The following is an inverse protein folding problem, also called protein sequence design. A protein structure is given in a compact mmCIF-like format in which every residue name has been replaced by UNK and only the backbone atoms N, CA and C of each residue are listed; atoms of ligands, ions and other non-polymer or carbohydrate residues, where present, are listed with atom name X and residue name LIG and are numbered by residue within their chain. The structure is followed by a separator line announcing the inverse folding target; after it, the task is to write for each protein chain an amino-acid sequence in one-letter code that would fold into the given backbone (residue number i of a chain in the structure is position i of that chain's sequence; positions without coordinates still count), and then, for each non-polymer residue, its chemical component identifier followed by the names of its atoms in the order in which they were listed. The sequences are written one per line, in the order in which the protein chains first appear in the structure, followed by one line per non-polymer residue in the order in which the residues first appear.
data_IF_769659756264
#
_entry.id   IF_769659756264
#
_cell.length_a   1.000
_cell.length_b   1.000
_cell.length_c   1.000
_cell.angle_alpha   90.00
_cell.angle_beta   90.00
_cell.angle_gamma   90.00
#
_symmetry.space_group_name_H-M   'P 1'
#
loop_
_entity.id
_entity.type
_entity.pdbx_description
1 polymer ?
#
# COMPACT_ATOMS: atom_id res chain seq x y z
N UNK A 1 -8.19 0.70 11.02
CA UNK A 1 -8.51 1.83 10.52
C UNK A 1 -7.47 2.68 9.73
N UNK A 2 -8.03 3.59 8.62
CA UNK A 2 -6.61 4.25 7.86
C UNK A 2 -6.88 5.45 7.91
N UNK A 3 -6.31 6.73 8.32
CA UNK A 3 -6.72 8.07 7.71
C UNK A 3 -6.93 7.96 6.51
N UNK A 4 -7.83 9.44 5.92
CA UNK A 4 -8.29 9.49 5.01
C UNK A 4 -7.30 11.50 4.97
N UNK A 5 -6.87 12.25 3.90
CA UNK A 5 -6.16 13.09 3.65
C UNK A 5 -6.72 13.50 2.41
N UNK A 6 -6.22 15.06 2.24
CA UNK A 6 -6.95 15.99 1.12
C UNK A 6 -5.93 16.44 0.88
N UNK A 7 -4.48 16.00 0.53
CA UNK A 7 -3.28 17.09 0.31
C UNK A 7 -3.34 17.25 -1.32
N UNK A 8 -4.34 16.69 -2.22
CA UNK A 8 -4.94 17.60 -3.53
C UNK A 8 -4.94 19.10 -3.74
N UNK A 9 -5.70 19.55 -2.28
CA UNK A 9 -6.05 20.60 -2.30
C UNK A 9 -5.66 21.42 -1.98
N UNK A 10 -4.21 21.61 -1.50
CA UNK A 10 -2.84 21.86 -0.50
C UNK A 10 -1.94 21.93 -1.30
N UNK A 11 -1.97 22.32 -2.65
CA UNK A 11 -0.21 21.99 -2.89
C UNK A 11 0.91 22.61 -2.72
N UNK A 12 0.96 23.79 -2.28
CA UNK A 12 2.23 23.88 -1.29
C UNK A 12 2.81 23.72 0.08
N UNK A 13 1.57 22.50 0.62
CA UNK A 13 1.93 22.01 1.37
C UNK A 13 2.96 20.87 1.66
N UNK A 14 3.45 20.63 2.99
CA UNK A 14 4.14 19.77 2.98
C UNK A 14 3.10 18.42 3.36
N UNK A 15 3.31 17.30 2.43
CA UNK A 15 2.58 16.16 2.17
C UNK A 15 3.58 15.06 3.06
N UNK A 16 4.22 15.16 3.62
CA UNK A 16 4.49 14.21 4.75
C UNK A 16 4.62 13.77 5.58
N UNK A 17 4.01 12.84 6.10
CA UNK A 17 3.27 12.38 7.48
C UNK A 17 4.76 12.69 8.48
N UNK A 18 3.84 13.39 9.87
CA UNK A 18 5.22 13.47 11.26
C UNK A 18 4.39 13.74 12.52
N UNK A 19 4.29 13.77 13.74
CA UNK A 19 3.51 14.07 15.07
C UNK A 19 2.72 14.59 14.47
N UNK A 20 2.44 15.91 13.55
CA UNK A 20 1.45 17.14 14.15
C UNK A 20 0.55 16.10 12.83
N UNK A 21 -0.57 15.62 13.20
CA UNK A 21 -1.99 15.51 12.44
C UNK A 21 -2.32 15.79 10.79
N UNK A 22 -2.70 15.60 10.16
CA UNK A 22 -2.82 16.24 8.71
C UNK A 22 -4.08 15.70 7.96
N UNK A 23 -4.27 14.90 8.67
CA UNK A 23 -5.75 13.81 8.41
C UNK A 23 -6.92 14.25 8.79
N UNK A 24 -7.59 14.45 7.33
CA UNK A 24 -9.34 15.05 7.33
C UNK A 24 -9.83 14.14 7.94
N UNK A 25 -10.14 13.14 7.72
CA UNK A 25 -10.90 12.08 8.07
C UNK A 25 -10.25 10.84 8.76
N UNK A 26 -11.23 9.24 8.90
CA UNK A 26 -10.77 8.27 8.84
C UNK A 26 -11.64 7.13 8.25
N UNK A 27 -11.13 5.66 8.12
CA UNK A 27 -12.52 4.92 7.38
C UNK A 27 -11.85 4.11 8.82
N UNK A 28 -12.92 3.31 8.92
CA UNK A 28 -12.77 1.76 9.59
C UNK A 28 -13.48 0.53 8.65
N UNK A 29 -12.30 -1.17 9.35
CA UNK A 29 -13.31 -1.78 8.73
C UNK A 29 -13.04 -3.13 9.68
N UNK A 30 -13.43 -3.97 9.17
CA UNK A 30 -13.93 -4.99 10.46
C UNK A 30 -13.96 -6.70 9.18
N UNK A 31 -12.71 -7.05 9.62
CA UNK A 31 -12.71 -8.69 9.25
C UNK A 31 -12.49 -9.64 10.08
N UNK A 32 -12.46 -10.53 10.07
CA UNK A 32 -11.77 -11.87 10.91
C UNK A 32 -11.11 -12.51 10.54
N UNK A 33 -9.72 -12.17 9.52
CA UNK A 33 -8.35 -11.82 9.46
C UNK A 33 -7.70 -10.06 8.99
N UNK A 34 -6.66 -9.82 9.44
CA UNK A 34 -5.96 -8.20 9.06
C UNK A 34 -5.79 -8.62 7.95
N UNK A 35 -5.42 -9.68 6.57
CA UNK A 35 -5.56 -8.95 5.73
C UNK A 35 -6.97 -8.61 5.19
N UNK A 36 -8.17 -9.33 5.24
CA UNK A 36 -9.69 -8.56 4.99
C UNK A 36 -9.55 -7.86 5.61
N UNK A 37 -9.63 -7.25 6.89
CA UNK A 37 -9.51 -6.06 7.24
C UNK A 37 -9.47 -4.98 6.89
N UNK A 38 -7.95 -4.94 6.35
CA UNK A 38 -7.17 -4.02 5.74
C UNK A 38 -7.45 -4.13 3.90
N UNK A 39 -7.69 -4.95 3.18
CA UNK A 39 -8.59 -4.73 1.98
C UNK A 39 -10.09 -4.27 2.51
N UNK A 40 -10.52 -4.47 3.19
CA UNK A 40 -12.33 -3.82 3.37
C UNK A 40 -11.65 -2.27 3.65
N UNK A 41 -10.76 -2.07 4.17
CA UNK A 41 -10.44 -0.80 4.51
C UNK A 41 -10.12 0.22 3.98
N UNK A 42 -9.40 -0.24 2.69
CA UNK A 42 -8.59 0.27 1.54
C UNK A 42 -9.55 0.34 0.65
N UNK A 43 -10.29 -0.34 -0.20
CA UNK A 43 -11.24 -0.13 -0.87
C UNK A 43 -12.44 0.84 -0.15
N UNK A 44 -12.91 0.84 1.00
CA UNK A 44 -13.66 1.62 1.68
C UNK A 44 -13.25 3.30 2.16
N UNK A 45 -12.25 3.57 1.74
CA UNK A 45 -11.30 4.99 1.92
C UNK A 45 -11.53 5.85 1.35
N UNK A 46 -12.57 5.76 -0.19
CA UNK A 46 -13.39 6.58 -0.99
C UNK A 46 -12.37 7.34 -1.76
N UNK A 47 -11.17 6.89 -1.93
CA UNK A 47 -9.81 7.58 -3.14
C UNK A 47 -9.48 6.58 -4.52
N UNK A 48 -10.77 6.26 -4.51
CA UNK A 48 -10.54 5.21 -5.75
C UNK A 48 -10.13 4.03 -6.10
N UNK A 49 -9.54 3.77 -5.03
CA UNK A 49 -8.70 2.10 -5.22
C UNK A 49 -9.47 1.31 -4.33
N UNK A 50 -9.25 0.15 -5.04
CA UNK A 50 -9.80 -1.14 -5.10
C UNK A 50 -9.55 -2.42 -4.14
N UNK A 51 -8.07 -1.83 -3.65
CA UNK A 51 -7.30 -2.50 -2.67
C UNK A 51 -5.88 -2.12 -2.47
N UNK A 52 -5.26 -2.84 -3.02
CA UNK A 52 -3.47 -2.70 -3.29
C UNK A 52 -3.02 -1.56 -4.52
N UNK A 53 -4.01 -1.26 -5.10
CA UNK A 53 -3.44 -1.04 -6.82
C UNK A 53 -2.45 -0.38 -6.80
N UNK A 54 -1.44 -0.25 -8.09
CA UNK A 54 -0.10 0.02 -8.47
C UNK A 54 0.06 1.29 -7.97
N UNK A 55 1.19 1.98 -7.80
CA UNK A 55 1.29 3.44 -7.81
C UNK A 55 2.28 3.51 -9.22
N UNK A 56 3.31 2.39 -8.90
CA UNK A 56 4.37 2.65 -9.98
C UNK A 56 4.32 1.21 -11.07
N UNK A 57 4.66 1.82 -12.65
CA UNK A 57 4.88 0.74 -13.28
C UNK A 57 6.39 -0.03 -13.30
N UNK A 58 6.18 -1.25 -13.43
CA UNK A 58 7.38 -2.27 -12.75
C UNK A 58 8.52 -1.86 -14.58
N UNK A 59 8.22 -1.53 -15.84
CA UNK A 59 8.72 -1.16 -16.41
C UNK A 59 9.34 0.21 -16.19
N UNK A 60 9.22 0.97 -15.26
CA UNK A 60 9.95 2.29 -14.72
C UNK A 60 11.09 2.01 -14.24
N UNK A 61 12.28 2.46 -14.95
CA UNK A 61 13.37 2.40 -14.52
C UNK A 61 13.97 2.94 -13.15
N UNK A 62 13.11 4.10 -12.68
CA UNK A 62 12.83 5.32 -11.56
C UNK A 62 12.07 4.65 -10.57
N UNK A 63 11.19 3.15 -10.99
CA UNK A 63 10.60 2.90 -9.77
C UNK A 63 10.55 2.37 -8.49
N UNK A 64 11.96 1.80 -8.52
CA UNK A 64 12.60 1.49 -7.66
C UNK A 64 13.02 2.65 -6.57
N UNK A 65 13.54 3.49 -7.25
CA UNK A 65 13.51 5.14 -6.42
C UNK A 65 12.74 5.79 -6.18
N UNK A 66 11.64 6.05 -6.75
CA UNK A 66 10.36 6.80 -6.31
C UNK A 66 9.90 5.59 -4.69
N UNK A 67 9.82 4.59 -5.21
CA UNK A 67 9.35 3.32 -4.04
C UNK A 67 9.85 3.23 -2.46
N UNK A 68 11.61 3.46 -2.90
CA UNK A 68 12.30 3.81 -1.52
C UNK A 68 11.99 5.10 -0.85
N UNK A 69 12.38 6.04 -1.95
CA UNK A 69 11.65 7.43 -1.02
C UNK A 69 10.39 7.37 -0.25
N UNK A 70 9.05 6.68 -0.42
CA UNK A 70 7.65 6.81 -0.10
C UNK A 70 7.72 6.01 0.81
N UNK A 71 8.50 4.82 1.05
CA UNK A 71 8.99 3.81 1.99
C UNK A 71 9.20 4.58 3.41
N UNK A 72 10.56 5.06 2.89
CA UNK A 72 11.88 5.88 4.25
C UNK A 72 11.04 7.49 4.51
N UNK A 73 10.31 8.08 3.76
CA UNK A 73 9.78 9.69 4.38
C UNK A 73 7.91 8.97 4.18
N UNK A 74 7.32 8.95 4.83
CA UNK A 74 5.91 8.57 4.48
C UNK A 74 4.95 9.33 4.18
N UNK A 75 4.12 9.25 3.14
CA UNK A 75 2.92 9.69 2.37
C UNK A 75 2.08 9.47 2.85
N UNK A 76 0.90 10.02 2.28
CA UNK A 76 -0.42 9.33 2.63
C UNK A 76 -0.93 7.94 2.07
N UNK A 77 0.41 8.18 0.77
CA UNK A 77 0.22 7.13 -0.50
C UNK A 77 1.25 5.90 -0.15
N UNK A 78 1.76 5.61 1.66
CA UNK A 78 3.05 4.50 1.70
C UNK A 78 2.42 3.09 1.82
N UNK A 79 1.42 3.16 1.85
CA UNK A 79 0.65 1.49 1.87
C UNK A 79 0.90 0.85 0.80
N UNK A 80 0.13 1.64 -0.61
CA UNK A 80 0.49 1.40 -1.80
C UNK A 80 1.82 0.87 -2.37
N UNK A 81 2.75 2.06 -2.14
CA UNK A 81 4.33 1.74 -2.42
C UNK A 81 5.14 0.52 -1.57
N UNK A 82 4.17 0.10 -0.43
CA UNK A 82 4.60 -1.18 -0.08
C UNK A 82 4.34 -2.17 -0.77
N UNK A 83 2.98 -2.36 -0.89
CA UNK A 83 2.94 -3.42 -2.80
C UNK A 83 3.48 -3.35 -3.50
N UNK A 84 3.70 -2.21 -4.15
CA UNK A 84 4.84 -1.94 -5.33
C UNK A 84 6.39 -2.50 -4.80
N UNK A 85 6.87 -1.98 -3.61
CA UNK A 85 8.20 -2.63 -3.27
C UNK A 85 8.02 -4.26 -3.55
N UNK A 86 7.11 -4.89 -2.91
CA UNK A 86 7.09 -6.16 -3.14
C UNK A 86 6.76 -6.93 -4.42
N UNK A 87 6.48 -6.24 -5.07
CA UNK A 87 6.22 -6.60 -6.87
C UNK A 87 7.50 -6.49 -7.34
N UNK A 88 8.28 -4.81 -7.05
CA UNK A 88 9.83 -4.86 -7.33
C UNK A 88 10.67 -5.66 -6.86
N UNK A 89 10.12 -7.19 -6.23
CA UNK A 89 11.20 -7.68 -5.52
C UNK A 89 11.88 -7.88 -4.09
N UNK A 90 11.57 -6.45 -3.69
CA UNK A 90 12.05 -6.26 -2.27
C UNK A 90 11.73 -7.29 -1.37
N UNK A 91 12.79 -7.71 -0.42
CA UNK A 91 12.81 -8.35 0.85
C UNK A 91 11.57 -7.91 1.53
N UNK A 92 10.93 -8.40 2.67
CA UNK A 92 10.45 -7.91 4.11
C UNK A 92 11.57 -7.47 4.68
N UNK A 93 12.58 -7.63 5.01
CA UNK A 93 13.88 -6.75 5.57
C UNK A 93 13.99 -5.64 5.26
N UNK A 94 14.20 -5.56 4.29
CA UNK A 94 14.53 -4.45 3.28
C UNK A 94 13.41 -3.33 3.26
N UNK A 95 11.85 -3.79 3.16
CA UNK A 95 11.02 -2.85 3.73
C UNK A 95 11.12 -2.79 4.83
N UNK A 96 10.88 -3.73 5.92
CA UNK A 96 10.95 -2.68 7.27
C UNK A 96 12.16 -2.10 7.57
N UNK A 97 13.53 -2.09 7.72
CA UNK A 97 14.49 -1.49 7.29
C UNK A 97 14.30 0.02 7.24
N UNK A 98 13.19 0.37 5.80
CA UNK A 98 12.44 1.65 5.17
C UNK A 98 12.05 2.32 6.25
N UNK A 99 10.89 1.53 6.96
CA UNK A 99 9.30 1.81 7.07
C UNK A 99 9.24 1.72 8.48
N UNK A 100 9.85 0.67 9.45
CA UNK A 100 9.94 0.51 10.67
C UNK A 100 8.78 -0.28 11.19
N UNK A 101 7.54 -0.50 9.78
CA UNK A 101 6.63 -1.59 9.90
C UNK A 101 6.99 -2.76 10.67
N UNK A 102 6.44 -3.01 11.79
CA UNK A 102 6.14 -4.48 11.98
C UNK A 102 6.33 -5.65 11.04
N UNK A 103 7.03 -6.52 10.97
CA UNK A 103 7.32 -7.43 9.71
C UNK A 103 6.00 -8.24 10.11
N UNK A 104 4.84 -8.46 11.02
CA UNK A 104 4.20 -9.31 11.13
C UNK A 104 2.74 -9.30 10.04
N UNK A 105 2.96 -8.04 9.85
CA UNK A 105 2.22 -6.88 8.99
C UNK A 105 2.35 -7.08 7.33
N UNK A 106 3.87 -6.79 7.44
CA UNK A 106 4.36 -6.62 6.00
C UNK A 106 4.24 -8.06 5.18
N UNK A 107 4.78 -9.29 6.14
CA UNK A 107 4.63 -11.00 5.10
C UNK A 107 3.10 -11.01 4.68
N UNK A 108 1.87 -10.61 5.23
CA UNK A 108 0.60 -10.52 4.76
C UNK A 108 0.32 -9.30 4.04
N UNK A 109 1.18 -8.34 3.85
CA UNK A 109 1.13 -7.55 2.11
C UNK A 109 1.61 -8.34 1.34
N UNK A 110 3.09 -9.08 1.52
CA UNK A 110 3.34 -9.61 0.71
C UNK A 110 2.94 -11.03 0.03
N UNK A 111 2.21 -11.76 1.19
CA UNK A 111 1.45 -12.78 0.69
C UNK A 111 0.13 -12.34 -0.33
N UNK A 112 -0.63 -11.26 0.19
CA UNK A 112 -1.59 -10.91 -0.77
C UNK A 112 -0.74 -10.29 -2.10
N UNK A 113 0.21 -9.45 -2.69
CA UNK A 113 0.47 -8.95 -4.08
C UNK A 113 1.18 -10.57 -4.54
N UNK A 114 1.73 -11.65 -3.56
CA UNK A 114 2.02 -13.22 -4.21
C UNK A 114 0.61 -13.45 -4.76
N UNK A 115 -0.43 -13.22 -4.35
CA UNK A 115 -1.87 -14.23 -4.34
C UNK A 115 -2.55 -13.41 -5.69
N UNK A 116 -1.86 -11.68 -5.74
CA UNK A 116 -2.28 -10.52 -7.33
C UNK A 116 -1.72 -11.24 -8.46
N UNK A 117 -0.44 -11.49 -8.33
CA UNK A 117 0.77 -12.29 -9.52
C UNK A 117 0.04 -13.86 -9.80
N UNK A 118 -0.34 -14.26 -9.13
CA UNK A 118 -0.89 -15.56 -9.36
C UNK A 118 -2.45 -15.59 -10.06
N UNK A 119 -3.20 -14.82 -9.71
CA UNK A 119 -4.55 -14.17 -9.74
C UNK A 119 -4.62 -13.84 -11.73
N UNK A 120 -3.33 -12.84 -11.89
CA UNK A 120 -2.93 -12.15 -13.06
C UNK A 120 -2.20 -13.32 -13.78
N UNK A 121 -1.48 -14.22 -13.31
CA UNK A 121 -0.72 -15.56 -14.30
C UNK A 121 -1.88 -16.34 -14.65
N UNK A 122 -2.98 -17.09 -14.16
CA UNK A 122 -3.83 -18.16 -14.63
C UNK A 122 -4.81 -17.36 -15.19
N UNK A 123 -5.25 -16.02 -15.18
CA UNK A 123 -6.43 -15.18 -15.55
C UNK A 123 -7.71 -15.61 -15.12
N UNK A 124 -8.71 -15.58 -15.78
CA UNK A 124 -10.25 -16.28 -14.80
C UNK A 124 -10.10 -17.40 -15.58
N UNK A 125 -10.01 -18.05 -16.15
CA UNK A 125 -9.63 -19.48 -16.99
C UNK A 125 -9.23 -20.16 -15.23
N UNK A 126 -8.16 -20.19 -14.76
CA UNK A 126 -7.71 -20.35 -13.69
C UNK A 126 -8.26 -20.50 -12.38
N UNK A 127 -9.31 -19.74 -12.38
CA UNK A 127 -10.10 -19.49 -10.60
C UNK A 127 -11.18 -20.96 -11.05
N UNK A 128 -10.91 -21.42 -10.00
CA UNK A 128 -12.13 -22.49 -9.75
C UNK A 128 -12.70 -22.07 -8.57
N UNK A 129 -14.25 -22.38 -9.14
CA UNK A 129 -15.41 -21.87 -8.06
C UNK A 129 -15.52 -22.60 -6.56
#
# INVERSE_FOLDING_TARGET
KIPRFNFEKFAGANDRLTTQMKSVGEVMAIGRTQQESLQKALRGLEVGATGFDPKVSLDDPEALTKIRRELKDAGAERIWYIADAFRAGLSVDGVFNLTNIDRWFLVQIEELVRLEEKVAEVGITGLNA
#
